data_IF_649815775888
#
_entry.id   IF_649815775888
#
_cell.length_a   1.000
_cell.length_b   1.000
_cell.length_c   1.000
_cell.angle_alpha   90.00
_cell.angle_beta   90.00
_cell.angle_gamma   90.00
#
_symmetry.space_group_name_H-M   'P 1'
#
loop_
_entity.id
_entity.type
_entity.pdbx_description
1 polymer ?
#
# COMPACT_ATOMS: atom_id res chain seq x y z
N UNK A 1 0.40 12.44 15.49
CA UNK A 1 1.35 12.39 14.15
C UNK A 1 0.75 11.93 13.19
N UNK A 2 0.87 11.99 11.91
CA UNK A 2 0.38 11.43 10.53
C UNK A 2 0.78 10.19 9.96
N UNK A 3 0.67 9.49 9.95
CA UNK A 3 1.63 8.07 8.52
C UNK A 3 1.46 8.60 7.33
N UNK A 4 2.41 8.42 6.52
CA UNK A 4 2.43 8.45 5.21
C UNK A 4 1.78 7.14 4.67
N UNK A 5 0.69 7.34 3.93
CA UNK A 5 0.39 6.15 3.41
C UNK A 5 0.95 5.41 1.59
N UNK A 6 0.99 4.50 1.59
CA UNK A 6 1.86 3.93 0.89
C UNK A 6 0.75 2.59 -0.02
N UNK A 7 0.81 3.41 -1.31
CA UNK A 7 -0.13 2.37 -1.95
C UNK A 7 -0.12 2.18 -3.81
N UNK A 8 -0.91 1.18 -4.16
CA UNK A 8 -0.69 1.60 -5.68
C UNK A 8 -2.05 1.99 -6.59
N UNK A 9 -2.25 0.83 -7.63
CA UNK A 9 -3.62 1.48 -8.35
C UNK A 9 -4.30 0.70 -8.05
N UNK A 10 -5.66 1.41 -8.44
CA UNK A 10 -7.48 0.83 -7.85
C UNK A 10 -7.52 -1.06 -8.12
N UNK A 11 -6.76 -1.52 -9.09
CA UNK A 11 -6.72 -2.94 -9.25
C UNK A 11 -5.65 -3.53 -8.63
N UNK A 12 -5.28 -3.42 -7.29
CA UNK A 12 -3.39 -4.01 -7.39
C UNK A 12 -3.66 -5.39 -7.75
N UNK A 13 -2.12 -5.31 -8.65
CA UNK A 13 -1.70 -6.70 -8.44
C UNK A 13 -0.17 -6.95 -7.76
N UNK A 14 -0.28 -8.27 -8.13
CA UNK A 14 0.35 -8.79 -6.76
C UNK A 14 2.13 -7.71 -6.72
N UNK A 15 2.30 -7.15 -8.12
CA UNK A 15 3.57 -6.34 -8.10
C UNK A 15 3.04 -4.78 -7.27
N UNK A 16 1.88 -4.45 -7.50
CA UNK A 16 1.58 -3.07 -6.43
C UNK A 16 1.60 -3.38 -5.02
N UNK A 17 1.22 -4.69 -4.55
CA UNK A 17 1.18 -5.14 -2.91
C UNK A 17 2.39 -5.59 -2.65
N UNK A 18 3.26 -5.82 -3.22
CA UNK A 18 4.33 -6.67 -2.49
C UNK A 18 5.58 -4.86 -2.93
N UNK A 19 5.48 -4.53 -3.59
CA UNK A 19 6.14 -3.08 -3.63
C UNK A 19 5.54 -1.98 -2.48
N UNK A 20 4.28 -1.82 -2.15
CA UNK A 20 3.75 -0.81 -1.08
C UNK A 20 4.06 -1.53 0.34
N UNK A 21 4.40 -2.77 0.62
CA UNK A 21 4.32 -3.35 1.87
C UNK A 21 5.89 -3.39 1.47
N UNK A 22 6.85 -3.46 0.78
CA UNK A 22 8.53 -3.17 0.77
C UNK A 22 8.84 -1.85 1.03
N UNK A 23 8.27 -0.90 -0.11
CA UNK A 23 8.32 0.58 0.41
C UNK A 23 7.99 0.93 1.94
N UNK A 24 7.05 0.81 1.96
CA UNK A 24 6.29 0.93 3.75
C UNK A 24 7.08 0.58 4.47
N UNK A 25 7.73 -0.63 4.57
CA UNK A 25 9.01 -1.34 5.45
C UNK A 25 10.08 -0.52 5.33
N UNK A 26 10.76 0.13 3.90
CA UNK A 26 12.08 0.67 3.92
C UNK A 26 12.01 2.36 4.27
N UNK A 27 10.67 2.79 4.09
CA UNK A 27 10.46 3.88 4.82
C UNK A 27 10.41 3.90 6.55
N UNK A 28 10.03 2.41 7.18
CA UNK A 28 9.35 2.49 8.34
C UNK A 28 11.35 2.62 8.95
N UNK A 29 11.92 2.15 8.54
CA UNK A 29 12.97 1.56 8.58
C UNK A 29 14.52 2.55 8.33
N UNK A 30 14.14 3.91 8.01
CA UNK A 30 14.57 4.98 7.56
C UNK A 30 14.12 6.27 8.53
N UNK A 31 12.77 5.79 9.24
CA UNK A 31 12.61 7.06 10.61
C UNK A 31 11.12 7.75 9.60
N UNK A 32 10.75 7.28 8.62
CA UNK A 32 9.58 7.53 8.30
C UNK A 32 8.26 6.90 8.39
N UNK A 33 7.20 6.91 9.38
CA UNK A 33 6.28 6.33 9.62
C UNK A 33 5.33 6.27 8.56
N UNK A 34 5.49 5.07 7.99
CA UNK A 34 5.11 4.48 6.52
C UNK A 34 4.00 3.26 6.95
N UNK A 35 2.69 3.32 6.25
CA UNK A 35 1.68 1.89 6.55
C UNK A 35 1.80 1.81 4.97
N UNK A 36 1.41 0.34 4.93
CA UNK A 36 0.88 -0.01 3.33
C UNK A 36 -0.54 -0.37 3.14
N UNK A 37 -0.80 0.87 2.17
CA UNK A 37 -2.15 -0.04 2.17
C UNK A 37 -3.24 -0.02 0.60
N UNK A 38 -4.25 -0.72 0.59
CA UNK A 38 -4.86 -1.24 -1.07
C UNK A 38 -6.08 -0.53 -1.39
N UNK A 39 -6.09 -0.38 -2.89
CA UNK A 39 -7.31 0.34 -3.35
C UNK A 39 -8.37 -0.59 -4.12
N UNK A 40 -7.93 -1.83 -3.30
CA UNK A 40 -8.94 -2.81 -4.72
C UNK A 40 -8.58 -4.47 -3.72
N UNK A 41 -9.15 -5.15 -4.09
CA UNK A 41 -9.24 -6.59 -3.83
C UNK A 41 -8.52 -7.20 -4.31
N UNK A 42 -7.89 -8.06 -3.39
CA UNK A 42 -6.57 -8.68 -3.63
C UNK A 42 -6.99 -10.16 -4.72
N UNK A 43 -6.08 -10.34 -5.83
CA UNK A 43 -6.44 -11.06 -6.07
C UNK A 43 -5.72 -12.48 -6.19
N UNK A 44 -6.18 -13.82 -6.92
CA UNK A 44 -5.76 -15.12 -6.63
C UNK A 44 -3.83 -15.36 -6.29
N UNK A 45 -3.23 -14.86 -7.59
CA UNK A 45 -2.25 -14.56 -7.41
C UNK A 45 -1.15 -13.86 -6.26
N UNK A 46 -1.84 -12.56 -5.95
CA UNK A 46 -1.16 -12.03 -4.73
C UNK A 46 -1.65 -12.69 -3.30
N UNK A 47 -2.51 -13.23 -3.06
CA UNK A 47 -2.91 -13.97 -2.31
C UNK A 47 -2.10 -15.21 -1.99
N UNK A 48 -1.53 -16.42 -2.43
CA UNK A 48 -1.24 -17.34 -3.12
C UNK A 48 0.47 -16.72 -2.50
N UNK A 49 1.17 -15.37 -3.13
CA UNK A 49 2.67 -14.62 -3.02
C UNK A 49 2.07 -14.32 -0.90
N UNK A 50 1.52 -14.15 -1.18
CA UNK A 50 1.24 -13.69 0.73
C UNK A 50 1.38 -14.46 1.78
N UNK A 51 0.50 -15.78 1.12
CA UNK A 51 0.28 -17.32 1.97
C UNK A 51 1.57 -17.93 2.26
N UNK A 52 2.62 -17.85 0.87
CA UNK A 52 4.07 -18.49 0.15
C UNK A 52 4.91 -17.85 1.12
N UNK A 53 4.80 -16.58 1.19
CA UNK A 53 5.95 -15.58 2.48
C UNK A 53 5.22 -15.74 3.91
N UNK A 54 4.37 -16.16 4.18
CA UNK A 54 3.73 -16.48 5.38
C UNK A 54 3.59 -14.92 6.28
N UNK A 55 3.21 -14.08 5.26
CA UNK A 55 2.76 -12.55 5.56
C UNK A 55 1.47 -12.77 5.78
N UNK A 56 1.19 -12.94 7.52
CA UNK A 56 0.03 -12.95 8.14
C UNK A 56 -1.26 -11.96 7.75
N UNK A 57 -0.98 -10.35 7.36
CA UNK A 57 -2.16 -9.75 6.88
C UNK A 57 -1.70 -9.18 5.51
N UNK A 58 -3.07 -9.05 4.62
CA UNK A 58 -2.53 -7.74 3.46
C UNK A 58 -2.72 -6.58 3.60
N UNK A 59 -2.15 -5.49 3.19
CA UNK A 59 -2.46 -3.99 3.27
C UNK A 59 -3.57 -4.10 3.62
N UNK A 60 -4.05 -2.95 4.41
CA UNK A 60 -5.29 -2.65 4.59
C UNK A 60 -6.01 -1.30 3.80
N UNK A 61 -7.50 -2.37 3.10
CA UNK A 61 -8.05 -1.62 2.33
C UNK A 61 -8.49 0.03 3.00
N UNK A 62 -8.32 0.65 1.75
CA UNK A 62 -9.31 2.24 1.33
C UNK A 62 -10.18 2.46 0.02
N UNK A 63 -10.80 2.65 0.53
CA UNK A 63 -11.54 3.07 -0.58
C UNK A 63 -11.18 3.88 -1.74
N UNK A 64 -10.53 5.13 -1.12
CA UNK A 64 -10.22 6.37 -1.58
C UNK A 64 -9.08 6.75 -0.58
N UNK A 65 -8.11 7.43 -1.39
CA UNK A 65 -6.56 8.16 -0.33
C UNK A 65 -7.31 9.46 0.01
N UNK A 66 -8.42 10.04 -0.61
CA UNK A 66 -9.19 11.35 -0.31
C UNK A 66 -9.83 11.35 1.47
N UNK A 67 -10.26 9.65 1.50
CA UNK A 67 -10.76 9.86 2.87
C UNK A 67 -9.84 9.48 3.77
N UNK A 68 -8.48 9.47 3.67
CA UNK A 68 -7.31 9.12 4.38
C UNK A 68 -6.81 10.14 5.14
N UNK A 69 -7.24 11.35 4.15
CA UNK A 69 -6.69 12.56 4.32
C UNK A 69 -6.60 13.25 5.59
N UNK A 70 -7.51 13.36 6.04
CA UNK A 70 -8.01 13.57 7.60
C UNK A 70 -6.76 13.08 9.04
N UNK A 71 -6.22 11.34 8.79
CA UNK A 71 -5.04 10.95 9.20
C UNK A 71 -3.97 10.85 9.18
N UNK A 72 -3.95 11.18 7.65
CA UNK A 72 -2.29 10.96 6.80
C UNK A 72 -1.70 12.13 6.39
N UNK A 73 -0.05 12.32 7.30
CA UNK A 73 0.38 12.94 6.54
C UNK A 73 1.03 13.37 5.10
N UNK A 74 0.95 12.07 4.48
CA UNK A 74 1.15 12.30 2.85
C UNK A 74 0.67 10.63 2.61
N UNK A 75 0.55 11.12 1.02
CA UNK A 75 0.21 10.13 0.36
C UNK A 75 1.34 9.82 -0.74
N UNK A 76 1.57 8.48 -0.69
CA UNK A 76 2.79 7.94 -1.77
C UNK A 76 2.43 6.66 -2.34
N UNK A 77 2.01 7.21 -3.68
CA UNK A 77 1.44 6.35 -4.99
C UNK A 77 3.02 5.72 -5.51
N UNK A 78 2.98 4.57 -5.75
CA UNK A 78 4.39 3.65 -6.43
C UNK A 78 3.10 3.15 -7.74
N UNK A 79 4.25 2.86 -8.18
CA UNK A 79 4.05 1.83 -10.16
C UNK A 79 3.07 2.57 -10.61
N UNK A 80 2.19 3.76 -10.47
CA UNK A 80 1.89 5.03 -11.30
C UNK A 80 2.13 6.33 -11.54
N UNK A 81 2.63 6.54 -12.18
CA UNK A 81 2.90 8.32 -12.82
C UNK A 81 1.29 8.82 -12.63
N UNK A 82 1.67 9.86 -11.74
CA UNK A 82 0.47 10.80 -10.89
C UNK A 82 -0.37 11.72 -11.87
N UNK A 83 -1.21 10.88 -13.04
CA UNK A 83 -2.07 11.37 -13.79
C UNK A 83 -3.76 10.76 -13.68
N UNK A 84 -3.25 9.69 -12.77
CA UNK A 84 -4.69 9.22 -12.89
C UNK A 84 -5.54 8.71 -11.52
N UNK A 85 -4.79 9.58 -10.48
CA UNK A 85 -5.81 8.71 -9.04
C UNK A 85 -6.54 10.09 -8.96
#
# INVERSE_FOLDING_TARGET
>A
MGKTLVFGHKNPDTDTICSAIAYADLKNKIGVQAEAVRLGEINGETQYALDFFKQEEAPRFIETAANEMKQSKSFLSIITNSSKV
#
